data_IF_806310597003
#
_entry.id   IF_806310597003
#
_cell.length_a   1.000
_cell.length_b   1.000
_cell.length_c   1.000
_cell.angle_alpha   90.00
_cell.angle_beta   90.00
_cell.angle_gamma   90.00
#
_symmetry.space_group_name_H-M   'P 1'
#
loop_
_entity.id
_entity.type
_entity.pdbx_description
1 polymer ?
#
# COMPACT_ATOMS: atom_id res chain seq x y z
N UNK A 1 -5.35 -2.65 5.50
CA UNK A 1 -4.09 -1.71 5.19
C UNK A 1 -3.06 -1.58 6.03
N UNK A 2 -2.18 -2.77 6.04
CA UNK A 2 -0.56 -2.41 7.35
C UNK A 2 0.26 -1.77 6.53
N UNK A 3 0.73 -0.54 7.32
CA UNK A 3 1.65 0.53 7.36
C UNK A 3 3.09 -0.27 8.06
N UNK A 4 4.34 0.54 7.23
CA UNK A 4 5.65 -0.15 7.93
C UNK A 4 6.18 1.12 7.76
N UNK A 5 7.19 2.08 8.46
CA UNK A 5 7.94 2.86 7.88
C UNK A 5 8.95 2.68 8.55
N UNK A 6 10.12 3.02 7.68
CA UNK A 6 11.83 2.78 8.36
C UNK A 6 12.70 4.29 7.58
N UNK A 7 13.23 4.72 8.28
CA UNK A 7 14.26 5.94 8.05
C UNK A 7 12.90 6.92 6.45
N UNK A 8 13.23 7.08 5.53
CA UNK A 8 12.90 7.69 4.35
C UNK A 8 12.31 6.49 3.41
N UNK A 9 11.81 5.21 4.08
CA UNK A 9 11.05 4.18 3.20
C UNK A 9 9.39 4.16 3.84
N UNK A 10 8.65 4.02 2.82
CA UNK A 10 7.14 3.49 2.93
C UNK A 10 7.03 2.09 2.43
N UNK A 11 6.47 1.33 3.63
CA UNK A 11 5.97 -0.27 2.74
C UNK A 11 4.44 -0.10 3.15
N UNK A 12 3.87 -0.58 2.13
CA UNK A 12 2.30 -0.85 2.22
C UNK A 12 2.30 -2.15 2.27
N UNK A 13 0.95 -2.88 2.77
CA UNK A 13 1.13 -4.36 2.91
C UNK A 13 -0.84 -4.29 2.62
N UNK A 14 -1.58 -4.78 1.46
CA UNK A 14 -2.34 -4.66 0.89
C UNK A 14 -3.07 -6.05 1.27
N UNK A 15 -4.16 -6.55 1.69
CA UNK A 15 -4.49 -7.55 2.11
C UNK A 15 -5.63 -7.99 0.86
N UNK A 16 -6.53 -9.32 1.13
CA UNK A 16 -6.94 -9.06 -0.55
C UNK A 16 -8.75 -8.56 -0.27
N UNK A 17 -8.75 -8.22 0.65
CA UNK A 17 -10.28 -6.85 0.45
C UNK A 17 -9.74 -5.40 -0.02
N UNK A 18 -8.47 -4.95 0.60
CA UNK A 18 -7.68 -3.88 0.39
C UNK A 18 -7.46 -4.03 -1.17
N UNK A 19 -7.13 -5.30 -1.83
CA UNK A 19 -7.04 -5.56 -3.74
C UNK A 19 -8.63 -5.62 -4.30
N UNK A 20 -9.31 -6.17 -3.51
CA UNK A 20 -10.59 -5.83 -3.88
C UNK A 20 -10.96 -4.51 -4.14
N UNK A 21 -11.48 -3.60 -3.24
CA UNK A 21 -11.60 -1.73 -2.85
C UNK A 21 -10.53 -1.35 -4.12
N UNK A 22 -9.48 -1.60 -4.08
CA UNK A 22 -8.81 -0.84 -4.99
C UNK A 22 -8.83 -1.16 -6.71
N UNK A 23 -9.30 -2.55 -6.90
CA UNK A 23 -9.88 -3.08 -8.08
C UNK A 23 -11.17 -2.55 -8.60
N UNK A 24 -12.14 -2.64 -7.33
CA UNK A 24 -13.33 -1.79 -7.51
C UNK A 24 -13.64 -0.53 -7.73
N UNK A 25 -12.86 0.31 -6.98
CA UNK A 25 -13.26 1.85 -6.35
C UNK A 25 -11.85 2.39 -7.04
N UNK A 26 -11.28 1.69 -7.22
CA UNK A 26 -9.67 2.88 -7.77
C UNK A 26 -8.82 2.87 -6.65
N UNK A 27 -9.31 2.91 -5.55
CA UNK A 27 -8.72 3.49 -3.82
C UNK A 27 -8.49 2.59 -3.17
N UNK A 28 -8.02 2.79 -2.28
CA UNK A 28 -8.06 1.75 -1.08
C UNK A 28 -7.52 2.87 0.17
N UNK A 29 -8.13 3.19 1.55
CA UNK A 29 -8.26 3.90 2.19
C UNK A 29 -7.87 3.29 3.74
N UNK A 30 -7.02 3.74 4.84
CA UNK A 30 -7.56 3.23 5.90
C UNK A 30 -7.17 4.61 7.32
N UNK A 31 -7.84 4.51 8.26
CA UNK A 31 -7.56 5.85 8.98
C UNK A 31 -7.39 5.11 10.48
N UNK A 32 -6.77 5.80 10.80
CA UNK A 32 -6.51 5.99 12.46
C UNK A 32 -6.72 6.59 13.36
N UNK A 33 -7.69 6.88 14.41
CA UNK A 33 -8.09 7.78 15.06
C UNK A 33 -6.71 8.17 16.06
N UNK A 34 -5.83 9.10 16.73
CA UNK A 34 -5.21 9.74 17.69
C UNK A 34 -5.40 10.79 18.35
N UNK A 35 -5.93 10.61 19.78
CA UNK A 35 -6.30 11.95 20.64
C UNK A 35 -7.08 12.71 19.95
N UNK A 36 -7.28 13.59 19.77
CA UNK A 36 -8.23 14.56 18.88
C UNK A 36 -7.86 14.58 16.96
N UNK A 37 -7.00 13.68 17.01
CA UNK A 37 -6.48 14.39 15.70
C UNK A 37 -6.67 12.92 15.03
N UNK A 38 -6.94 12.83 13.27
CA UNK A 38 -6.86 11.43 12.25
C UNK A 38 -6.00 11.38 11.55
N UNK A 39 -5.44 10.27 11.60
CA UNK A 39 -4.04 9.59 10.70
C UNK A 39 -4.94 9.08 9.17
N UNK A 40 -4.56 9.17 8.29
CA UNK A 40 -5.27 8.56 6.73
C UNK A 40 -3.94 8.30 6.01
N UNK A 41 -4.40 7.28 5.65
CA UNK A 41 -3.80 6.97 4.41
C UNK A 41 -4.80 6.40 3.16
N UNK A 42 -4.00 6.97 1.80
CA UNK A 42 -4.98 6.62 1.09
C UNK A 42 -3.82 6.25 -0.52
N UNK A 43 -3.92 5.22 -1.18
CA UNK A 43 -3.51 4.44 -2.34
C UNK A 43 -4.45 4.56 -3.36
N UNK A 44 -4.20 5.64 -4.82
CA UNK A 44 -5.18 5.66 -5.66
C UNK A 44 -4.39 5.29 -6.93
N UNK A 45 -5.09 4.09 -7.72
CA UNK A 45 -5.36 3.97 -9.31
C UNK A 45 -5.67 5.45 -9.88
N UNK A 46 -4.88 5.44 -10.65
CA UNK A 46 -4.87 7.42 -11.67
C UNK A 46 -4.74 7.26 -12.79
N UNK A 47 -5.98 7.26 -13.93
CA UNK A 47 -5.58 7.26 -15.09
C UNK A 47 -5.11 8.48 -15.44
N UNK A 48 -4.43 8.57 -17.03
CA UNK A 48 -3.31 9.64 -17.31
C UNK A 48 -2.46 10.29 -16.82
N UNK A 49 -2.13 9.83 -15.78
CA UNK A 49 -0.50 9.64 -14.66
C UNK A 49 0.60 8.98 -15.51
N UNK A 50 1.26 9.16 -15.74
CA UNK A 50 2.79 8.47 -16.42
C UNK A 50 3.86 8.01 -15.27
N UNK A 51 3.95 8.83 -14.11
CA UNK A 51 4.76 8.14 -12.98
C UNK A 51 3.68 8.39 -11.67
N UNK A 52 4.32 7.41 -10.41
CA UNK A 52 3.82 7.52 -9.07
C UNK A 52 4.50 8.91 -8.64
N UNK A 53 3.37 9.32 -7.54
CA UNK A 53 3.80 10.52 -6.94
C UNK A 53 2.72 10.55 -5.35
N UNK A 54 3.33 11.37 -4.33
CA UNK A 54 2.70 11.04 -3.25
C UNK A 54 2.93 12.86 -2.65
N UNK A 55 1.59 12.51 -1.72
CA UNK A 55 1.51 13.99 -1.02
C UNK A 55 1.24 14.24 0.32
N UNK A 56 1.14 14.61 1.42
CA UNK A 56 1.37 14.56 2.23
C UNK A 56 0.86 15.93 3.09
N UNK A 57 -0.43 15.91 3.09
CA UNK A 57 -1.86 16.95 3.78
C UNK A 57 -2.43 17.07 4.62
N UNK A 58 -1.51 18.06 5.52
CA UNK A 58 -2.03 17.99 7.11
C UNK A 58 -1.25 16.48 7.72
N UNK A 59 -2.67 15.78 7.81
CA UNK A 59 -2.64 14.53 8.53
C UNK A 59 -2.93 13.14 7.51
N UNK A 60 -2.85 13.71 6.01
CA UNK A 60 -3.04 12.47 5.22
C UNK A 60 -2.30 12.26 4.69
N UNK A 61 -1.75 10.85 3.85
CA UNK A 61 -1.29 10.82 3.01
C UNK A 61 -1.60 10.18 1.96
N UNK A 62 -1.44 10.38 0.58
CA UNK A 62 -2.23 10.53 -0.38
C UNK A 62 -1.34 9.74 -1.63
N UNK A 63 -1.30 8.67 -1.67
CA UNK A 63 -0.18 7.98 -2.81
C UNK A 63 -1.17 7.41 -4.16
N UNK A 64 -0.59 7.93 -5.04
CA UNK A 64 -1.04 8.05 -6.48
C UNK A 64 -0.21 6.99 -7.46
N UNK A 65 -0.62 6.04 -7.97
CA UNK A 65 0.24 5.21 -9.05
C UNK A 65 -0.49 5.19 -10.64
N UNK A 66 -0.09 5.17 -11.68
CA UNK A 66 -0.74 4.74 -12.94
C UNK A 66 -1.50 4.05 -12.22
N UNK A 67 -2.58 4.07 -13.03
CA UNK A 67 -3.77 3.22 -13.13
C UNK A 67 -3.48 1.63 -13.62
N UNK A 68 -2.70 1.80 -14.85
CA UNK A 68 -2.88 0.63 -16.01
C UNK A 68 -1.62 -0.39 -14.86
N UNK A 69 -0.66 0.17 -14.20
CA UNK A 69 0.99 -0.41 -13.18
C UNK A 69 -0.45 -1.06 -12.23
N UNK A 70 -1.57 -0.28 -11.44
CA UNK A 70 -1.61 -1.25 -10.34
C UNK A 70 -2.98 -2.10 -11.38
N UNK A 71 -3.57 -2.18 -12.08
CA UNK A 71 -4.13 -2.97 -13.12
C UNK A 71 -3.41 -4.37 -12.80
N UNK A 72 -2.15 -3.82 -13.59
CA UNK A 72 -1.19 -5.12 -14.17
C UNK A 72 -0.87 -6.40 -12.45
N UNK A 73 -0.48 -5.14 -10.83
CA UNK A 73 -0.03 -6.15 -10.05
C UNK A 73 -0.92 -7.08 -9.68
N UNK A 74 -2.46 -6.25 -9.40
CA UNK A 74 -3.88 -6.62 -8.96
C UNK A 74 -3.85 -7.71 -9.64
N UNK A 75 -4.18 -7.78 -10.74
CA UNK A 75 -4.46 -8.69 -12.06
C UNK A 75 -3.34 -10.30 -12.48
N UNK A 76 -2.17 -9.91 -11.60
CA UNK A 76 -1.14 -11.12 -11.52
C UNK A 76 -0.68 -11.82 -10.42
N UNK A 77 0.00 -12.47 -10.50
CA UNK A 77 0.60 -13.50 -9.38
C UNK A 77 1.95 -12.41 -8.96
N UNK A 78 2.29 -11.37 -9.37
CA UNK A 78 3.20 -10.32 -8.94
C UNK A 78 2.99 -9.77 -7.32
N UNK A 79 4.08 -9.80 -6.34
CA UNK A 79 3.66 -9.89 -4.94
C UNK A 79 3.42 -8.34 -4.63
N UNK A 80 4.44 -7.69 -5.18
CA UNK A 80 4.29 -6.29 -5.12
C UNK A 80 5.00 -5.21 -6.33
N UNK A 81 5.41 -4.09 -6.43
CA UNK A 81 6.35 -3.43 -6.99
C UNK A 81 6.55 -1.90 -5.75
N UNK A 82 7.57 -1.41 -6.50
CA UNK A 82 7.89 -0.56 -5.82
C UNK A 82 8.13 1.19 -6.45
N UNK A 83 8.72 1.80 -6.10
CA UNK A 83 9.09 3.28 -6.55
C UNK A 83 10.15 4.07 -5.28
N UNK A 84 10.40 4.95 -5.93
CA UNK A 84 11.46 5.91 -5.47
C UNK A 84 10.61 7.41 -6.04
N UNK A 85 10.20 8.09 -5.01
CA UNK A 85 9.79 9.45 -5.54
C UNK A 85 10.66 10.57 -5.19
N UNK A 86 11.38 11.52 -5.99
CA UNK A 86 11.87 12.93 -5.27
C UNK A 86 11.63 13.66 -4.65
N UNK A 87 11.92 14.26 -3.43
CA UNK A 87 11.38 15.23 -2.60
C UNK A 87 12.25 16.22 -3.44
N UNK A 88 11.73 17.39 -2.96
CA UNK A 88 12.21 19.17 -2.68
C UNK A 88 13.44 19.39 -2.54
N UNK A 89 14.00 18.17 -1.09
CA UNK A 89 15.17 18.86 -0.82
C UNK A 89 15.83 17.97 -1.06
N UNK A 90 15.94 17.19 -2.52
CA UNK A 90 16.97 16.16 -3.05
C UNK A 90 16.85 14.93 -2.15
N UNK A 91 16.14 14.79 -0.96
CA UNK A 91 15.91 13.80 -0.43
C UNK A 91 15.04 12.85 -1.28
N UNK A 92 15.24 11.31 -1.43
CA UNK A 92 14.48 10.30 -2.13
C UNK A 92 13.91 9.27 -1.22
N UNK A 93 12.46 9.13 -1.07
CA UNK A 93 11.72 8.34 -0.66
C UNK A 93 11.22 7.39 -1.56
N UNK A 94 11.59 6.55 -0.33
CA UNK A 94 11.37 4.71 -1.11
C UNK A 94 10.01 4.35 -0.66
N UNK A 95 9.33 3.38 -1.60
CA UNK A 95 7.91 3.11 -1.23
C UNK A 95 7.61 1.90 -1.87
N UNK A 96 7.29 0.71 -0.85
CA UNK A 96 7.07 -0.30 -1.59
C UNK A 96 5.71 -0.73 -0.97
N UNK A 97 4.67 -1.71 -2.57
CA UNK A 97 3.36 -1.94 -2.00
C UNK A 97 3.57 -3.23 -2.36
N UNK A 98 3.14 -4.21 -1.79
CA UNK A 98 2.73 -5.59 -1.65
C UNK A 98 1.87 -6.36 -1.08
N UNK A 99 1.34 -7.61 -1.93
CA UNK A 99 0.07 -8.40 -1.23
C UNK A 99 0.95 -8.81 0.54
N UNK A 100 -0.14 -8.60 1.10
CA UNK A 100 -0.62 -9.07 3.01
C UNK A 100 -0.40 -10.45 2.55
N UNK A 101 0.86 -11.31 3.10
CA UNK A 101 1.12 -13.02 3.25
C UNK A 101 0.27 -12.83 4.55
N UNK A 102 -0.44 -14.44 4.82
CA UNK A 102 -0.22 -15.05 6.26
C UNK A 102 0.71 -15.50 6.70
N UNK A 103 0.88 -14.43 7.98
CA UNK A 103 2.25 -15.43 9.12
C UNK A 103 2.28 -16.68 9.16
N UNK A 104 3.60 -17.31 8.93
CA UNK A 104 3.80 -18.47 9.47
C UNK A 104 3.18 -18.94 10.90
N UNK A 105 3.47 -17.90 11.51
CA UNK A 105 3.16 -18.11 12.95
C UNK A 105 2.27 -17.63 13.64
N UNK A 106 1.37 -18.19 14.31
CA UNK A 106 -0.34 -17.62 15.23
C UNK A 106 0.47 -16.90 16.23
N UNK A 107 -0.58 -15.32 15.43
CA UNK A 107 -0.26 -14.23 16.56
C UNK A 107 -1.67 -13.92 16.91
N UNK A 108 -1.90 -13.24 17.51
CA UNK A 108 -3.22 -12.21 17.85
C UNK A 108 -3.38 -11.39 17.16
N UNK A 109 -3.36 -11.40 15.73
CA UNK A 109 -3.39 -10.19 14.63
C UNK A 109 -4.50 -10.68 13.74
N UNK A 110 -5.66 -10.34 13.04
CA UNK A 110 -6.47 -10.76 12.45
C UNK A 110 -5.85 -10.85 10.65
N UNK A 111 -5.37 -12.29 10.47
CA UNK A 111 -5.07 -12.52 8.98
C UNK A 111 -6.01 -12.89 8.54
N UNK A 112 -7.01 -13.03 8.72
CA UNK A 112 -8.84 -13.66 8.13
C UNK A 112 -8.67 -13.60 6.08
N UNK A 113 -8.25 -12.39 6.09
CA UNK A 113 -7.76 -11.84 4.67
C UNK A 113 -6.55 -11.52 3.89
N UNK A 114 -6.23 -11.92 4.55
CA UNK A 114 -4.82 -11.82 4.12
C UNK A 114 -4.48 -13.46 2.98
N UNK A 115 -3.14 -13.19 2.11
CA UNK A 115 -2.60 -14.10 1.06
C UNK A 115 -2.29 -14.87 1.11
N UNK A 116 -2.43 -16.49 0.67
CA UNK A 116 -1.92 -17.70 1.29
C UNK A 116 -0.23 -17.57 1.07
N UNK A 117 0.25 -17.99 2.26
CA UNK A 117 1.86 -17.59 2.55
C UNK A 117 2.36 -18.73 1.35
N UNK A 118 3.71 -18.39 0.26
CA UNK A 118 3.42 -19.57 -0.66
C UNK A 118 4.95 -20.36 -0.04
N UNK A 119 5.40 -19.86 1.58
CA UNK A 119 6.47 -20.81 2.03
C UNK A 119 5.89 -21.84 3.24
N UNK A 120 4.03 -21.71 2.99
CA UNK A 120 3.09 -22.95 4.02
C UNK A 120 3.14 -24.35 3.78
N UNK A 121 3.89 -24.29 2.31
CA UNK A 121 3.48 -26.07 1.41
C UNK A 121 5.33 -26.19 1.29
N UNK A 122 6.01 -26.45 2.78
CA UNK A 122 7.00 -27.33 2.61
C UNK A 122 6.72 -28.56 3.19
#
# INVERSE_FOLDING_TARGET
MKIRIRGNSIRYRLDKKDIEALKADGKVEESTTIGAGNLHFCIKAKAGNNAPFIKLESSAIHLSFPKEQVQEWTDTDQVGFSAEIPNADGSVLSILVEKDFKCLTERDEDDSNAFENPASSC
#
